data_IF_696077164333
#
_entry.id   IF_696077164333
#
_cell.length_a   1.000
_cell.length_b   1.000
_cell.length_c   1.000
_cell.angle_alpha   90.00
_cell.angle_beta   90.00
_cell.angle_gamma   90.00
#
_symmetry.space_group_name_H-M   'P 1'
#
loop_
_entity.id
_entity.type
_entity.pdbx_description
1 polymer ?
#
# COMPACT_ATOMS: atom_id res chain seq x y z
N UNK A 1 -18.29 -0.18 -40.97
CA UNK A 1 -17.22 -0.95 -41.67
C UNK A 1 -17.46 -1.50 -42.27
N UNK A 2 -16.41 -2.06 -43.36
CA UNK A 2 -16.39 -2.15 -44.63
C UNK A 2 -16.31 -4.29 -44.85
N UNK A 3 -16.88 -4.99 -45.35
CA UNK A 3 -17.08 -6.96 -44.79
C UNK A 3 -15.37 -6.89 -45.58
N UNK A 4 -14.74 -6.34 -45.97
CA UNK A 4 -13.25 -6.30 -46.00
C UNK A 4 -12.27 -6.27 -45.05
N UNK A 5 -12.61 -5.28 -44.13
CA UNK A 5 -11.78 -4.99 -43.03
C UNK A 5 -12.15 -5.80 -42.00
N UNK A 6 -13.31 -6.17 -41.52
CA UNK A 6 -13.80 -7.05 -40.74
C UNK A 6 -13.05 -8.59 -41.49
N UNK A 7 -12.99 -9.11 -42.29
CA UNK A 7 -12.32 -10.14 -42.57
C UNK A 7 -11.15 -10.32 -42.58
N UNK A 8 -9.96 -9.10 -43.05
CA UNK A 8 -8.83 -8.71 -42.64
C UNK A 8 -8.31 -9.01 -40.82
N UNK A 9 -9.37 -7.77 -40.40
CA UNK A 9 -9.30 -8.41 -38.95
C UNK A 9 -9.49 -9.25 -38.19
N UNK A 10 -10.12 -9.89 -38.74
CA UNK A 10 -10.20 -11.03 -37.93
C UNK A 10 -9.45 -12.26 -38.29
N UNK A 11 -8.57 -12.32 -39.66
CA UNK A 11 -7.84 -12.94 -40.36
C UNK A 11 -6.17 -12.61 -38.97
N UNK A 12 -5.85 -11.45 -38.68
CA UNK A 12 -5.36 -11.11 -37.71
C UNK A 12 -5.21 -11.06 -36.24
N UNK A 13 -6.51 -10.81 -35.84
CA UNK A 13 -6.74 -11.06 -34.67
C UNK A 13 -7.02 -12.47 -33.71
N UNK A 14 -7.61 -13.08 -34.45
CA UNK A 14 -8.15 -14.20 -34.75
C UNK A 14 -9.62 -14.29 -33.47
N UNK A 15 -10.05 -13.21 -33.48
CA UNK A 15 -11.16 -13.09 -32.72
C UNK A 15 -11.87 -11.59 -32.89
N UNK A 16 -13.62 -11.77 -32.91
CA UNK A 16 -14.00 -10.67 -33.62
C UNK A 16 -13.90 -9.36 -32.75
N UNK A 17 -13.55 -9.11 -31.95
CA UNK A 17 -13.43 -7.88 -30.89
C UNK A 17 -12.69 -6.96 -31.28
N UNK A 18 -12.68 -6.14 -30.95
CA UNK A 18 -12.15 -4.62 -31.33
C UNK A 18 -10.67 -4.84 -30.87
N UNK A 19 -9.39 -4.54 -32.03
CA UNK A 19 -8.46 -4.49 -31.82
C UNK A 19 -7.69 -3.44 -30.87
N UNK A 20 -7.06 -2.80 -29.73
CA UNK A 20 -6.35 -1.98 -28.86
C UNK A 20 -6.59 -0.69 -29.64
N UNK A 21 -7.45 0.47 -29.51
CA UNK A 21 -7.84 1.37 -29.94
C UNK A 21 -6.48 2.69 -30.00
N UNK A 22 -5.75 3.37 -30.63
CA UNK A 22 -4.82 4.35 -30.41
C UNK A 22 -5.62 5.44 -29.75
N UNK A 23 -5.09 5.79 -28.37
CA UNK A 23 -5.29 6.62 -28.05
C UNK A 23 -4.15 8.35 -28.07
N UNK A 24 -4.69 9.34 -27.22
CA UNK A 24 -3.57 10.66 -27.28
C UNK A 24 -2.19 10.29 -26.86
N UNK A 25 -0.90 10.48 -27.15
CA UNK A 25 0.20 10.36 -26.78
C UNK A 25 0.29 10.74 -24.90
N UNK A 26 0.47 10.30 -23.99
CA UNK A 26 0.56 10.77 -22.53
C UNK A 26 1.64 11.41 -22.22
N UNK A 27 1.68 12.79 -22.36
CA UNK A 27 2.84 14.08 -22.37
C UNK A 27 3.15 14.18 -20.98
N UNK A 28 2.60 13.80 -19.49
CA UNK A 28 2.78 13.97 -18.34
C UNK A 28 3.22 12.72 -17.97
N UNK A 29 3.05 11.62 -18.86
CA UNK A 29 3.68 10.16 -17.86
C UNK A 29 4.59 9.24 -18.79
N UNK A 30 5.54 10.19 -18.70
CA UNK A 30 6.69 9.75 -19.04
C UNK A 30 7.52 9.07 -18.44
N UNK A 31 8.77 8.28 -19.15
CA UNK A 31 9.56 7.30 -18.14
C UNK A 31 10.47 8.58 -16.85
N UNK A 32 10.78 8.82 -17.54
CA UNK A 32 11.28 10.18 -16.52
C UNK A 32 10.76 10.96 -15.57
N UNK A 33 9.16 11.38 -15.26
CA UNK A 33 8.81 11.41 -14.71
C UNK A 33 8.01 10.57 -13.70
N UNK A 34 7.95 9.20 -14.34
CA UNK A 34 7.61 8.36 -13.56
C UNK A 34 8.64 7.91 -12.49
N UNK A 35 10.07 7.90 -13.37
CA UNK A 35 11.31 7.54 -12.19
C UNK A 35 11.39 8.53 -11.23
N UNK A 36 11.21 9.88 -11.19
CA UNK A 36 11.34 11.26 -10.58
C UNK A 36 9.97 10.91 -9.43
N UNK A 37 8.55 10.58 -10.14
CA UNK A 37 7.92 10.71 -8.67
C UNK A 37 8.44 9.30 -7.97
N UNK A 38 8.60 8.18 -8.53
CA UNK A 38 8.97 7.34 -7.42
C UNK A 38 9.92 7.59 -6.25
N UNK A 39 10.71 8.12 -6.83
CA UNK A 39 12.43 8.77 -6.35
C UNK A 39 11.70 9.78 -5.26
N UNK A 40 10.80 10.23 -5.57
CA UNK A 40 10.58 11.56 -4.52
C UNK A 40 9.57 10.63 -3.23
N UNK A 41 8.51 10.05 -3.53
CA UNK A 41 7.79 9.17 -2.88
C UNK A 41 8.48 8.22 -1.97
N UNK A 42 9.74 7.89 -2.56
CA UNK A 42 10.24 7.07 -1.51
C UNK A 42 11.03 7.42 -0.40
N UNK A 43 11.84 8.87 -1.01
CA UNK A 43 12.44 9.59 0.23
C UNK A 43 11.14 10.22 0.96
N UNK A 44 10.11 10.66 0.88
CA UNK A 44 8.64 11.30 2.20
C UNK A 44 7.52 10.42 1.66
N UNK A 45 7.23 9.17 2.31
CA UNK A 45 6.51 8.39 1.71
C UNK A 45 5.20 8.94 2.74
N UNK A 46 5.12 9.75 3.59
CA UNK A 46 4.50 10.23 4.72
C UNK A 46 3.07 11.69 4.08
N UNK A 47 4.08 12.11 2.59
CA UNK A 47 3.73 13.42 2.19
C UNK A 47 2.28 12.86 1.10
N UNK A 48 1.58 13.98 2.03
CA UNK A 48 0.09 13.91 0.39
C UNK A 48 0.66 13.68 -1.04
N UNK A 49 -0.53 13.34 -1.57
CA UNK A 49 -0.09 13.09 -3.28
C UNK A 49 -0.29 15.12 -3.67
N UNK A 50 -0.86 15.70 -3.15
CA UNK A 50 -1.42 17.01 -3.14
C UNK A 50 -0.22 18.13 -3.28
N UNK A 51 0.80 18.06 -1.72
CA UNK A 51 2.18 18.46 -1.66
C UNK A 51 3.42 18.14 -2.51
N UNK A 52 2.89 16.85 -2.97
CA UNK A 52 4.15 16.47 -4.56
C UNK A 52 3.62 16.83 -5.72
N UNK A 53 2.20 17.27 -5.88
CA UNK A 53 1.84 17.82 -6.92
C UNK A 53 2.48 19.22 -7.01
N UNK A 54 2.41 19.78 -6.31
CA UNK A 54 3.19 21.32 -6.24
C UNK A 54 4.77 21.41 -5.84
N UNK A 55 5.47 20.28 -5.49
CA UNK A 55 6.95 20.40 -5.71
C UNK A 55 7.47 20.13 -6.99
N UNK A 56 6.25 19.05 -7.73
CA UNK A 56 6.61 18.20 -9.00
C UNK A 56 6.02 19.03 -10.55
N UNK A 57 4.93 20.08 -10.38
CA UNK A 57 4.54 21.19 -11.25
C UNK A 57 3.35 20.03 -11.90
N UNK A 58 3.16 18.96 -11.26
CA UNK A 58 2.00 17.62 -12.00
C UNK A 58 1.01 18.32 -11.10
N UNK A 59 -0.10 18.05 -11.81
CA UNK A 59 -1.95 18.26 -11.15
C UNK A 59 -1.65 16.80 -10.37
N UNK A 60 -2.85 17.05 -8.84
CA UNK A 60 -2.64 16.31 -7.99
C UNK A 60 -3.01 14.87 -8.41
N UNK A 61 -4.51 14.86 -9.42
CA UNK A 61 -5.04 13.88 -9.98
C UNK A 61 -4.00 12.73 -10.84
N UNK A 62 -3.23 13.39 -11.74
CA UNK A 62 -2.48 12.91 -12.98
C UNK A 62 -1.27 12.34 -11.50
N UNK A 63 -0.58 13.01 -10.88
CA UNK A 63 0.02 12.22 -9.79
C UNK A 63 -0.30 10.65 -9.06
N UNK A 64 -1.42 11.41 -8.69
CA UNK A 64 -2.25 10.06 -8.05
C UNK A 64 -2.38 8.62 -9.02
N UNK A 65 -3.01 9.00 -10.14
CA UNK A 65 -3.21 7.93 -11.08
C UNK A 65 -1.50 7.47 -11.75
N UNK A 66 -0.75 7.90 -11.93
CA UNK A 66 0.35 7.37 -12.04
C UNK A 66 1.37 6.84 -11.00
N UNK A 67 1.37 7.35 -9.93
CA UNK A 67 1.91 6.62 -8.61
C UNK A 67 0.83 5.27 -8.26
N UNK A 68 -0.48 5.31 -8.38
CA UNK A 68 -1.34 4.00 -8.54
C UNK A 68 -1.66 3.08 -9.47
N UNK A 69 -1.90 3.53 -10.89
CA UNK A 69 -2.00 2.49 -11.89
C UNK A 69 -0.65 1.99 -12.48
N UNK A 70 0.44 2.93 -12.60
CA UNK A 70 1.48 3.00 -12.97
C UNK A 70 2.78 2.58 -12.28
N UNK A 71 2.73 3.00 -10.99
CA UNK A 71 3.94 2.81 -10.31
C UNK A 71 3.81 1.62 -9.15
N UNK A 72 2.02 1.13 -8.64
CA UNK A 72 1.23 0.44 -8.22
C UNK A 72 1.60 0.72 -6.34
N UNK A 73 1.70 1.95 -6.27
CA UNK A 73 1.89 2.26 -4.97
C UNK A 73 0.46 2.39 -4.11
N UNK A 74 0.43 1.81 -2.78
CA UNK A 74 -0.88 1.79 -2.22
C UNK A 74 -0.20 2.93 -0.81
N UNK A 75 -1.34 3.52 -0.78
CA UNK A 75 -1.26 4.29 0.42
C UNK A 75 -1.95 3.88 1.62
N UNK A 76 -1.00 3.74 2.80
CA UNK A 76 -1.07 2.76 4.16
C UNK A 76 -1.41 3.95 5.31
N UNK A 77 -2.24 3.58 6.13
CA UNK A 77 -3.13 4.11 6.88
C UNK A 77 -2.01 4.06 8.37
N UNK A 78 -1.16 5.38 8.40
CA UNK A 78 -0.37 5.39 9.65
C UNK A 78 -0.82 4.89 11.23
N UNK A 79 -0.58 4.03 12.05
CA UNK A 79 -0.85 3.20 13.20
C UNK A 79 -0.34 3.99 13.89
N UNK A 80 -0.63 4.36 15.27
CA UNK A 80 0.10 4.28 16.60
C UNK A 80 0.21 3.06 17.03
N UNK A 81 1.86 3.35 17.68
CA UNK A 81 2.85 2.18 17.89
C UNK A 81 3.85 2.99 19.48
N UNK A 82 4.20 1.99 20.21
CA UNK A 82 5.13 2.42 21.22
C UNK A 82 6.65 3.01 20.42
N UNK A 83 7.16 4.24 21.34
CA UNK A 83 8.34 4.39 20.43
C UNK A 83 9.08 3.51 21.43
N UNK A 84 9.95 2.60 20.32
CA UNK A 84 11.19 2.12 20.87
C UNK A 84 12.88 2.59 20.78
N UNK A 85 13.10 2.69 21.83
CA UNK A 85 14.76 2.93 22.40
C UNK A 85 15.42 1.74 21.65
N UNK A 86 16.98 2.15 20.89
CA UNK A 86 17.82 1.13 21.17
C UNK A 86 17.76 -0.35 21.64
N UNK A 87 18.36 0.02 22.82
CA UNK A 87 18.35 -0.70 24.31
C UNK A 87 16.96 -2.13 24.44
N UNK A 88 15.87 -1.25 24.00
CA UNK A 88 14.35 -1.78 24.14
C UNK A 88 14.12 -2.93 23.00
N UNK A 89 14.82 -2.30 21.83
CA UNK A 89 15.38 -3.18 20.17
C UNK A 89 15.95 -4.17 20.71
N UNK A 90 17.15 -3.92 21.01
CA UNK A 90 18.26 -5.15 21.51
C UNK A 90 17.51 -5.73 22.43
N UNK A 91 17.04 -5.74 23.59
CA UNK A 91 16.10 -6.60 24.68
C UNK A 91 14.92 -7.70 24.09
N UNK A 92 13.89 -6.97 23.38
CA UNK A 92 12.94 -7.61 22.60
C UNK A 92 13.27 -8.69 21.66
N UNK A 93 14.92 -8.32 20.57
CA UNK A 93 15.37 -9.40 19.44
C UNK A 93 16.12 -10.49 20.76
N UNK A 94 16.67 -10.43 21.69
CA UNK A 94 17.72 -11.75 22.62
C UNK A 94 16.18 -11.96 23.20
N UNK A 95 14.96 -11.75 23.50
CA UNK A 95 13.86 -12.47 24.18
C UNK A 95 13.02 -13.07 23.29
N UNK A 96 12.96 -12.80 21.75
CA UNK A 96 12.15 -13.22 20.47
C UNK A 96 13.16 -14.52 20.06
N UNK A 97 14.38 -14.78 20.10
CA UNK A 97 15.26 -15.40 20.06
C UNK A 97 15.05 -16.55 20.99
N UNK A 98 15.24 -16.38 22.23
CA UNK A 98 15.21 -17.05 23.40
C UNK A 98 13.57 -18.00 23.33
N UNK A 99 12.98 -17.18 22.86
CA UNK A 99 11.45 -18.11 23.04
C UNK A 99 11.06 -18.93 21.99
N UNK A 100 11.70 -18.17 20.92
CA UNK A 100 11.77 -18.83 19.86
C UNK A 100 12.10 -20.38 19.40
N UNK A 101 13.36 -20.20 20.39
CA UNK A 101 14.24 -21.89 20.31
C UNK A 101 13.30 -22.78 21.82
N UNK A 102 12.57 -21.98 22.43
CA UNK A 102 11.85 -22.84 23.35
C UNK A 102 10.57 -23.86 23.13
N UNK A 103 9.98 -22.33 22.35
CA UNK A 103 9.07 -22.89 21.67
C UNK A 103 9.14 -24.06 20.38
N UNK A 104 10.55 -24.25 20.21
CA UNK A 104 10.89 -25.30 18.59
C UNK A 104 10.72 -26.98 19.47
N UNK A 105 10.18 -27.52 18.58
CA UNK A 105 9.76 -29.03 18.65
C UNK A 105 8.36 -29.02 19.27
N UNK A 106 7.27 -28.28 19.36
CA UNK A 106 6.24 -28.72 19.98
C UNK A 106 5.74 -28.41 21.32
N UNK A 107 7.26 -27.54 21.66
CA UNK A 107 7.06 -27.26 23.28
C UNK A 107 6.26 -26.18 23.45
N UNK A 108 5.07 -25.42 22.39
CA UNK A 108 4.79 -24.38 23.05
C UNK A 108 3.61 -24.87 23.50
N UNK A 109 3.04 -25.91 23.88
CA UNK A 109 1.71 -26.28 24.72
C UNK A 109 2.62 -26.34 26.04
N UNK A 110 3.67 -26.35 26.57
CA UNK A 110 4.23 -25.70 27.68
C UNK A 110 4.29 -25.06 27.85
N UNK A 111 3.91 -23.63 27.21
CA UNK A 111 4.18 -22.59 27.93
C UNK A 111 2.74 -22.02 27.67
N UNK A 112 2.33 -21.03 29.09
CA UNK A 112 1.00 -20.70 29.34
C UNK A 112 1.44 -18.72 29.11
N UNK A 113 0.94 -18.31 28.69
CA UNK A 113 0.78 -17.07 28.29
C UNK A 113 -0.17 -16.40 29.25
N UNK A 114 -0.35 -15.68 30.17
CA UNK A 114 -1.00 -14.86 30.77
C UNK A 114 -0.97 -12.69 30.52
N UNK A 115 -1.93 -12.30 30.57
CA UNK A 115 -1.98 -11.08 30.68
C UNK A 115 -2.64 -10.32 31.45
N UNK A 116 -3.11 -9.47 31.85
CA UNK A 116 -3.35 -8.67 33.31
C UNK A 116 -4.72 -7.66 31.93
N UNK A 117 -5.80 -7.24 31.78
CA UNK A 117 -6.69 -6.29 30.95
C UNK A 117 -7.85 -5.80 31.84
N UNK A 118 -7.49 -3.92 31.80
CA UNK A 118 -8.41 -3.36 32.38
C UNK A 118 -9.66 -3.42 31.72
N UNK A 119 -10.90 -3.74 32.53
CA UNK A 119 -12.36 -3.84 31.89
C UNK A 119 -12.98 -2.39 32.71
N UNK A 120 -13.43 -1.35 31.86
CA UNK A 120 -14.08 -0.18 32.42
C UNK A 120 -15.42 -0.65 31.99
N UNK A 121 -16.04 -1.05 33.09
CA UNK A 121 -17.43 -1.19 33.47
C UNK A 121 -18.33 0.16 32.59
N UNK A 122 -18.87 0.44 32.26
CA UNK A 122 -19.96 1.68 31.70
C UNK A 122 -20.97 1.40 32.85
N UNK A 123 -20.90 2.68 33.99
CA UNK A 123 -22.10 2.68 34.71
C UNK A 123 -23.35 3.65 33.79
N UNK A 124 -24.38 2.90 33.15
CA UNK A 124 -24.97 3.73 32.66
C UNK A 124 -25.72 5.12 33.70
N UNK A 125 -25.54 5.80 32.92
CA UNK A 125 -26.18 7.17 33.56
C UNK A 125 -27.80 6.73 33.97
N UNK A 126 -28.34 6.38 35.00
CA UNK A 126 -29.77 6.46 35.57
C UNK A 126 -29.82 8.21 35.77
N UNK A 127 -30.37 8.60 34.50
CA UNK A 127 -30.95 9.49 34.03
C UNK A 127 -32.36 9.58 35.45
N UNK A 128 -32.04 11.10 36.25
CA UNK A 128 -33.09 11.07 37.36
C UNK A 128 -34.10 11.17 36.22
N UNK A 129 -35.13 10.57 37.01
CA UNK A 129 -36.78 10.70 36.63
C UNK A 129 -37.51 12.05 36.81
#
# INVERSE_FOLDING_TARGET
MTVHRAVKSFEELRHDRDGPRSGPPASVNTLANRQMIKKRFKRNPRAPVRKMGRRTGIKETTLGRIAGKKLKMKTYKLKKVQKLTEENKALRFTRCKLLHQRAAGQKCERILFTDEKIFTLYRGLQSPK
#
